data_IF_328909295721
#
_entry.id   IF_328909295721
#
_cell.length_a   1.000
_cell.length_b   1.000
_cell.length_c   1.000
_cell.angle_alpha   90.00
_cell.angle_beta   90.00
_cell.angle_gamma   90.00
#
_symmetry.space_group_name_H-M   'P 1'
#
loop_
_entity.id
_entity.type
_entity.pdbx_description
1 polymer ?
#
# COMPACT_ATOMS: atom_id res chain seq x y z
N UNK A 1 10.18 23.26 -8.82
CA UNK A 1 9.45 22.04 -7.89
C UNK A 1 9.75 20.82 -8.14
N UNK A 2 10.15 20.34 -6.85
CA UNK A 2 10.63 18.94 -7.20
C UNK A 2 10.08 18.05 -5.56
N UNK A 3 9.79 16.93 -5.54
CA UNK A 3 9.02 16.22 -4.91
C UNK A 3 10.63 15.25 -4.34
N UNK A 4 10.94 14.67 -2.96
CA UNK A 4 11.56 13.93 -2.53
C UNK A 4 11.20 12.69 -3.35
N UNK A 5 12.14 12.02 -3.30
CA UNK A 5 12.19 10.24 -4.04
C UNK A 5 11.74 10.35 -5.53
N UNK A 6 11.43 11.56 -5.86
CA UNK A 6 11.29 11.75 -7.41
C UNK A 6 12.95 11.80 -8.29
N UNK A 7 13.36 11.32 -9.46
CA UNK A 7 14.41 12.17 -10.38
C UNK A 7 14.32 12.81 -11.01
N UNK A 8 14.96 14.09 -11.10
CA UNK A 8 15.03 15.08 -11.68
C UNK A 8 16.13 15.28 -12.45
N UNK A 9 16.33 15.85 -13.69
CA UNK A 9 17.49 16.14 -14.40
C UNK A 9 17.78 17.53 -14.14
N UNK A 10 19.42 17.78 -13.38
CA UNK A 10 20.05 19.02 -13.36
C UNK A 10 20.47 19.04 -14.48
N UNK A 11 19.97 20.53 -15.39
CA UNK A 11 20.93 20.87 -16.26
C UNK A 11 21.59 22.06 -16.68
N UNK A 12 22.76 22.20 -17.19
CA UNK A 12 23.49 23.24 -17.31
C UNK A 12 24.36 23.47 -18.82
N UNK A 13 25.20 24.81 -18.84
CA UNK A 13 25.36 25.05 -20.23
C UNK A 13 26.77 25.26 -19.73
N UNK A 14 28.24 24.64 -20.28
CA UNK A 14 29.50 25.23 -19.58
C UNK A 14 30.24 25.70 -21.16
N UNK A 15 31.17 26.91 -21.17
CA UNK A 15 31.78 27.36 -22.27
C UNK A 15 33.59 26.98 -22.04
N UNK A 16 33.72 26.27 -21.17
CA UNK A 16 35.15 25.74 -20.23
C UNK A 16 35.60 24.80 -21.23
N UNK A 17 36.40 24.31 -21.24
CA UNK A 17 36.87 22.62 -21.23
C UNK A 17 37.32 22.08 -19.94
N UNK A 18 36.34 22.20 -18.94
CA UNK A 18 36.61 21.11 -17.65
C UNK A 18 36.03 20.20 -18.09
N UNK A 19 36.69 18.91 -17.67
CA UNK A 19 35.89 17.76 -17.97
C UNK A 19 35.05 17.23 -16.84
N UNK A 20 34.86 17.22 -15.50
CA UNK A 20 34.05 16.74 -14.71
C UNK A 20 33.23 18.58 -13.62
N UNK A 21 32.12 18.09 -13.07
CA UNK A 21 31.90 19.12 -12.41
C UNK A 21 31.26 18.20 -11.36
N UNK A 22 31.17 19.13 -10.13
CA UNK A 22 30.60 18.98 -8.51
C UNK A 22 29.74 19.24 -8.61
N UNK A 23 28.45 18.78 -7.88
CA UNK A 23 27.00 19.37 -7.42
C UNK A 23 26.87 19.55 -6.12
N UNK A 24 26.52 20.52 -5.77
CA UNK A 24 26.08 20.36 -3.79
C UNK A 24 24.80 21.12 -4.29
N UNK A 25 24.48 21.12 -3.22
CA UNK A 25 22.77 21.52 -2.40
C UNK A 25 22.88 22.28 -1.56
N UNK A 26 22.38 23.56 -1.55
CA UNK A 26 22.69 24.86 -1.08
C UNK A 26 20.85 24.91 -0.35
N UNK A 27 20.66 25.39 0.73
CA UNK A 27 19.05 25.87 1.24
C UNK A 27 19.48 27.26 2.55
N UNK A 28 19.60 28.97 1.53
CA UNK A 28 19.58 29.99 2.00
C UNK A 28 20.78 30.07 2.27
N UNK A 29 21.66 30.22 1.59
CA UNK A 29 23.22 30.42 1.35
C UNK A 29 23.99 29.10 2.08
N UNK A 30 23.45 28.00 2.94
CA UNK A 30 24.08 27.09 3.69
C UNK A 30 23.77 26.16 3.14
N UNK A 31 25.18 25.06 3.17
CA UNK A 31 25.46 24.10 2.59
C UNK A 31 24.58 22.77 3.43
N UNK A 32 23.85 22.00 2.56
CA UNK A 32 23.42 21.27 2.75
C UNK A 32 23.49 19.40 2.81
N UNK A 33 24.28 19.00 1.35
CA UNK A 33 24.52 18.34 0.94
C UNK A 33 25.24 18.03 -0.18
N UNK A 34 26.48 16.96 -0.85
CA UNK A 34 27.24 17.28 -1.75
C UNK A 34 25.79 16.10 -2.83
N UNK A 35 26.04 16.32 -3.95
CA UNK A 35 24.75 15.64 -4.97
C UNK A 35 25.65 14.85 -5.41
N UNK A 36 26.92 15.21 -5.44
CA UNK A 36 27.76 14.05 -6.49
C UNK A 36 29.12 15.51 -6.22
N UNK A 37 30.08 14.51 -6.07
CA UNK A 37 31.56 15.08 -6.04
C UNK A 37 32.31 15.07 -7.09
N UNK A 38 31.74 14.33 -8.27
CA UNK A 38 32.67 14.47 -9.73
C UNK A 38 31.73 13.67 -10.60
N UNK A 39 31.06 14.48 -12.02
CA UNK A 39 30.53 13.60 -12.79
C UNK A 39 30.72 14.59 -14.55
N UNK A 40 30.42 13.91 -15.32
CA UNK A 40 31.37 14.35 -16.52
C UNK A 40 30.70 15.55 -17.08
N UNK A 41 31.65 16.40 -17.64
CA UNK A 41 30.59 18.00 -17.71
C UNK A 41 29.90 18.17 -19.14
N UNK A 42 29.10 16.87 -19.42
CA UNK A 42 28.50 16.91 -20.66
C UNK A 42 26.98 17.15 -20.60
N UNK A 43 26.33 18.37 -19.43
CA UNK A 43 25.07 19.38 -19.97
C UNK A 43 23.76 18.65 -18.87
N UNK A 44 23.97 17.24 -18.48
CA UNK A 44 23.03 16.84 -17.48
C UNK A 44 23.21 15.55 -16.61
N UNK A 45 22.73 16.09 -15.07
CA UNK A 45 22.74 14.96 -14.26
C UNK A 45 21.26 14.53 -13.69
N UNK A 46 21.38 12.99 -13.72
CA UNK A 46 20.36 12.75 -12.93
C UNK A 46 19.73 12.92 -11.63
N UNK A 47 19.82 13.15 -10.99
CA UNK A 47 19.45 13.49 -9.58
C UNK A 47 18.04 12.64 -9.20
N UNK A 48 18.22 11.74 -7.77
CA UNK A 48 17.07 10.83 -7.29
C UNK A 48 17.41 12.16 -5.69
N UNK A 49 15.91 12.75 -5.36
CA UNK A 49 16.14 13.56 -4.61
C UNK A 49 15.91 13.25 -3.07
N UNK A 50 16.75 12.89 -2.08
CA UNK A 50 16.70 12.12 -0.78
C UNK A 50 15.61 12.52 -0.09
N UNK A 51 14.79 11.68 0.72
CA UNK A 51 13.97 11.46 1.63
C UNK A 51 14.79 12.10 2.76
N UNK A 52 13.64 13.03 3.39
CA UNK A 52 14.04 13.90 4.68
C UNK A 52 14.44 14.92 4.33
N UNK A 53 14.32 15.64 3.22
CA UNK A 53 14.73 16.96 3.05
C UNK A 53 13.36 18.02 3.55
N UNK A 54 13.92 19.00 4.29
CA UNK A 54 12.98 20.21 4.69
C UNK A 54 12.36 20.46 3.74
N UNK A 55 11.02 20.90 3.66
CA UNK A 55 10.38 21.40 2.51
C UNK A 55 10.14 23.36 2.50
N UNK A 56 11.20 23.77 1.54
CA UNK A 56 11.66 25.06 1.51
C UNK A 56 11.97 25.21 0.16
N UNK A 57 11.05 26.39 -0.19
CA UNK A 57 11.43 27.44 -1.42
C UNK A 57 12.94 27.76 -1.64
N UNK A 58 13.35 27.54 -0.43
CA UNK A 58 15.38 28.68 -0.82
C UNK A 58 16.58 27.45 -1.49
N UNK A 59 16.32 26.38 -1.89
CA UNK A 59 16.94 25.35 -2.37
C UNK A 59 17.87 26.10 -3.68
N UNK A 60 18.75 26.35 -3.61
CA UNK A 60 19.83 26.24 -4.98
C UNK A 60 20.99 25.06 -5.48
N UNK A 61 21.07 24.40 -6.50
CA UNK A 61 22.26 23.39 -6.78
C UNK A 61 23.38 24.72 -7.11
N UNK A 62 24.60 24.21 -6.08
CA UNK A 62 26.08 24.97 -6.72
C UNK A 62 26.46 23.78 -7.57
N UNK A 63 27.03 24.51 -9.27
CA UNK A 63 27.70 23.72 -9.98
C UNK A 63 29.06 24.37 -9.78
N UNK A 64 29.73 23.30 -9.84
CA UNK A 64 31.46 23.88 -9.73
C UNK A 64 32.61 23.18 -10.42
N UNK A 65 33.47 23.32 -10.74
CA UNK A 65 34.66 22.76 -12.20
C UNK A 65 35.39 22.32 -10.64
N UNK A 66 35.54 20.36 -10.89
CA UNK A 66 36.49 19.55 -9.90
C UNK A 66 37.62 20.29 -9.89
N UNK A 67 38.40 20.37 -10.99
CA UNK A 67 39.81 21.10 -10.68
C UNK A 67 39.67 22.80 -10.20
N UNK A 68 38.94 23.71 -10.43
CA UNK A 68 38.82 24.85 -10.42
C UNK A 68 37.35 25.16 -9.47
N UNK A 69 37.74 25.21 -8.01
CA UNK A 69 35.96 25.39 -7.82
C UNK A 69 35.94 26.68 -7.27
N UNK A 70 36.42 27.39 -8.06
CA UNK A 70 36.21 29.61 -7.98
C UNK A 70 35.53 29.29 -9.56
N UNK A 71 35.34 28.38 -10.49
CA UNK A 71 34.78 28.19 -11.79
C UNK A 71 33.00 27.20 -10.79
N UNK A 72 31.84 28.31 -10.61
CA UNK A 72 30.65 27.92 -10.41
C UNK A 72 29.72 28.52 -11.04
N UNK A 73 28.55 28.51 -10.38
CA UNK A 73 27.57 28.91 -10.54
C UNK A 73 26.24 28.21 -9.62
N UNK A 74 25.41 28.94 -9.29
CA UNK A 74 24.18 28.50 -8.50
C UNK A 74 22.94 28.58 -9.90
N UNK A 75 22.12 27.69 -9.46
CA UNK A 75 21.00 27.55 -10.16
C UNK A 75 20.09 29.07 -9.37
N UNK A 76 18.70 28.97 -10.09
CA UNK A 76 17.67 30.37 -9.42
C UNK A 76 17.37 29.39 -8.31
N UNK A 77 15.97 29.58 -7.46
CA UNK A 77 15.59 29.26 -5.91
C UNK A 77 15.15 28.01 -6.70
N UNK A 78 14.83 27.03 -6.00
CA UNK A 78 13.45 26.37 -6.07
C UNK A 78 12.99 25.68 -5.13
N UNK A 79 11.72 24.80 -5.16
CA UNK A 79 11.27 24.13 -3.80
C UNK A 79 11.13 22.79 -3.77
N UNK A 80 11.76 22.07 -3.02
CA UNK A 80 12.17 21.11 -2.40
C UNK A 80 10.77 20.76 -1.25
N UNK A 81 9.90 19.80 -1.74
CA UNK A 81 8.83 19.35 -0.61
C UNK A 81 8.42 17.75 -0.74
N UNK A 82 8.20 17.53 0.37
CA UNK A 82 7.74 16.04 0.57
C UNK A 82 5.75 16.02 0.66
N UNK A 83 5.33 14.96 -0.46
CA UNK A 83 4.41 14.48 -0.01
C UNK A 83 4.11 13.53 1.12
N UNK A 84 2.81 14.31 2.16
CA UNK A 84 2.60 13.18 3.65
C UNK A 84 2.06 12.34 2.84
N UNK A 85 2.19 11.05 3.97
CA UNK A 85 1.74 9.41 4.02
C UNK A 85 0.78 9.83 4.28
N UNK A 86 -0.70 9.40 3.45
CA UNK A 86 -2.14 9.33 4.46
C UNK A 86 -3.12 8.39 3.49
N UNK A 87 -4.10 8.17 4.18
CA UNK A 87 -4.54 6.78 3.74
C UNK A 87 -6.29 7.60 4.30
N UNK A 88 -7.11 6.54 3.40
CA UNK A 88 -8.87 7.46 3.66
C UNK A 88 -9.12 6.02 2.78
N UNK A 89 -10.13 5.47 4.15
CA UNK A 89 -10.62 4.34 3.44
C UNK A 89 -12.24 5.17 2.84
N UNK A 90 -12.76 4.55 1.59
CA UNK A 90 -13.78 4.90 0.92
C UNK A 90 -14.86 4.68 1.29
N UNK A 91 -14.79 2.84 1.42
CA UNK A 91 -15.92 1.46 1.26
C UNK A 91 -15.28 0.89 2.11
N UNK A 92 -15.80 0.36 3.05
CA UNK A 92 -16.87 0.73 3.61
C UNK A 92 -17.30 2.56 4.27
N UNK A 93 -18.50 2.79 3.49
CA UNK A 93 -19.14 3.96 4.00
C UNK A 93 -20.35 3.44 5.37
N UNK A 94 -20.37 4.87 5.94
CA UNK A 94 -21.58 5.15 6.67
C UNK A 94 -22.69 4.56 6.34
N UNK A 95 -23.33 4.21 5.27
CA UNK A 95 -24.20 4.06 4.59
C UNK A 95 -24.43 2.33 4.18
N UNK A 96 -23.00 1.67 4.14
CA UNK A 96 -22.91 0.38 3.72
C UNK A 96 -23.45 -0.60 4.39
N UNK A 97 -24.47 -1.75 3.89
CA UNK A 97 -24.87 -2.83 4.71
C UNK A 97 -24.13 -3.89 3.15
N UNK A 98 -23.24 -4.83 3.67
CA UNK A 98 -22.54 -6.07 3.76
C UNK A 98 -23.30 -7.28 4.14
N UNK A 99 -23.55 -8.44 3.14
CA UNK A 99 -23.89 -9.55 3.53
C UNK A 99 -22.62 -10.78 3.66
N UNK A 100 -22.94 -11.15 4.91
CA UNK A 100 -22.27 -12.79 5.18
C UNK A 100 -22.11 -13.45 4.04
N UNK A 101 -20.65 -14.14 3.81
CA UNK A 101 -20.37 -15.20 2.65
C UNK A 101 -20.47 -14.49 1.46
N UNK A 102 -20.88 -12.88 1.08
CA UNK A 102 -20.75 -12.85 -0.05
C UNK A 102 -19.00 -12.07 -0.31
N UNK A 103 -18.57 -11.56 -1.33
CA UNK A 103 -17.63 -10.77 -1.32
C UNK A 103 -17.65 -9.29 -2.03
N UNK A 104 -17.41 -8.65 -1.27
CA UNK A 104 -16.95 -7.09 -1.41
C UNK A 104 -16.07 -5.85 -1.63
N UNK A 105 -15.78 -5.50 -1.80
CA UNK A 105 -14.54 -4.40 -2.28
C UNK A 105 -14.30 -3.36 -1.52
N UNK A 106 -13.33 -3.70 -0.24
CA UNK A 106 -12.97 -2.76 0.51
C UNK A 106 -12.46 -1.63 -0.02
N UNK A 107 -12.28 -0.09 -0.38
CA UNK A 107 -11.96 0.78 -1.15
C UNK A 107 -10.96 2.00 -0.08
N UNK A 108 -9.97 2.58 -0.80
CA UNK A 108 -9.11 3.52 -0.46
C UNK A 108 -8.68 4.21 -1.45
N UNK A 109 -8.07 5.53 -1.03
CA UNK A 109 -7.53 6.80 -1.28
C UNK A 109 -6.14 6.61 -1.04
N UNK A 110 -4.94 6.75 -1.19
CA UNK A 110 -3.61 7.21 -0.57
C UNK A 110 -2.95 8.53 -1.41
N UNK A 111 -2.27 9.14 -0.22
CA UNK A 111 -1.12 9.66 -0.87
C UNK A 111 0.91 9.93 -0.18
N UNK A 112 1.28 9.64 -0.62
CA UNK A 112 2.94 9.51 -0.32
C UNK A 112 3.57 8.37 -0.79
N UNK A 113 4.21 7.61 -0.41
CA UNK A 113 5.22 6.95 -0.76
C UNK A 113 4.61 5.10 -0.05
N UNK A 114 3.44 5.03 0.12
CA UNK A 114 2.70 3.96 0.62
C UNK A 114 2.94 2.94 0.13
N UNK A 115 3.10 1.88 0.38
CA UNK A 115 3.62 0.71 -0.92
C UNK A 115 2.38 -1.01 -0.70
N UNK A 116 2.33 -0.91 0.81
CA UNK A 116 1.52 -1.68 0.96
C UNK A 116 0.12 -1.80 2.21
N UNK A 117 -0.61 -1.86 2.44
CA UNK A 117 -1.43 -1.80 3.53
C UNK A 117 -1.80 -3.08 4.02
N UNK A 118 -2.18 -2.85 5.46
CA UNK A 118 -2.59 -3.58 6.46
C UNK A 118 -4.45 -3.72 6.36
N UNK A 119 -5.30 -4.89 6.35
CA UNK A 119 -6.39 -4.77 7.02
C UNK A 119 -6.95 -5.06 7.79
N UNK A 120 -7.75 -4.46 8.33
CA UNK A 120 -7.97 -5.04 10.16
C UNK A 120 -10.08 -4.96 10.23
N UNK A 121 -10.54 -5.43 10.79
CA UNK A 121 -11.67 -5.24 10.95
C UNK A 121 -11.99 -5.03 12.96
N UNK A 122 -12.62 -4.69 12.95
CA UNK A 122 -12.91 -3.83 14.51
C UNK A 122 -14.60 -3.70 14.73
N UNK A 123 -14.82 -4.00 15.63
CA UNK A 123 -16.59 -4.04 15.87
C UNK A 123 -16.62 -3.29 17.49
N UNK A 124 -17.46 -2.46 18.19
CA UNK A 124 -17.12 -1.36 18.73
C UNK A 124 -15.72 -1.21 19.29
N UNK A 125 -15.03 -0.32 18.38
CA UNK A 125 -13.60 -0.28 18.76
C UNK A 125 -12.65 -1.41 19.26
N UNK A 126 -13.13 -2.33 18.95
CA UNK A 126 -12.45 -3.71 19.62
C UNK A 126 -11.96 -4.35 18.47
N UNK A 127 -10.78 -5.04 18.22
CA UNK A 127 -10.30 -5.39 17.39
C UNK A 127 -11.02 -7.10 17.00
N UNK A 128 -11.38 -7.20 15.63
CA UNK A 128 -12.26 -8.74 15.93
C UNK A 128 -10.67 -9.40 14.82
N UNK A 129 -10.40 -8.99 13.87
CA UNK A 129 -9.73 -9.67 13.60
C UNK A 129 -8.83 -9.22 12.08
N UNK A 130 -7.78 -9.62 11.47
CA UNK A 130 -6.87 -9.23 10.60
C UNK A 130 -7.71 -10.10 9.45
N UNK A 131 -8.24 -8.73 8.53
CA UNK A 131 -8.56 -9.60 6.59
C UNK A 131 -7.22 -9.91 6.56
N UNK A 132 -6.33 -8.82 5.64
CA UNK A 132 -5.21 -9.13 5.04
C UNK A 132 -3.94 -8.39 5.69
N UNK A 133 -3.18 -8.98 6.11
CA UNK A 133 -1.89 -8.69 6.86
C UNK A 133 -0.92 -7.28 6.03
N UNK A 134 -0.77 -7.70 4.43
CA UNK A 134 -0.32 -6.82 3.45
C UNK A 134 -0.86 -7.10 2.28
N UNK A 135 -1.36 -6.04 1.57
CA UNK A 135 -1.91 -5.91 0.23
C UNK A 135 -0.97 -4.80 -0.35
N UNK A 136 -0.88 -4.67 -1.56
CA UNK A 136 -0.66 -3.80 -2.63
C UNK A 136 -1.38 -2.34 -2.13
N UNK A 137 -0.72 -1.07 -1.88
CA UNK A 137 -1.42 -0.05 -2.34
C UNK A 137 -2.35 0.10 -3.36
N UNK A 138 -3.28 -0.88 -4.13
CA UNK A 138 -3.58 -0.39 -5.44
C UNK A 138 -5.08 0.62 -4.90
N UNK A 139 -5.76 0.68 -4.06
CA UNK A 139 -6.89 1.23 -3.72
C UNK A 139 -7.94 0.58 -3.73
N UNK A 140 -7.86 -1.04 -3.91
CA UNK A 140 -8.92 -1.70 -3.76
C UNK A 140 -8.74 -3.47 -3.10
N UNK A 141 -9.28 -3.94 -1.84
CA UNK A 141 -9.07 -5.08 -1.78
C UNK A 141 -10.40 -5.85 -2.09
N UNK A 142 -10.76 -7.42 -2.39
CA UNK A 142 -11.97 -7.70 -2.52
C UNK A 142 -11.73 -8.77 -1.17
N UNK A 143 -12.62 -8.55 -0.20
CA UNK A 143 -12.96 -9.01 0.64
C UNK A 143 -14.65 -10.32 0.88
N UNK A 144 -13.70 -11.30 0.94
CA UNK A 144 -15.15 -12.18 1.18
C UNK A 144 -15.14 -12.47 3.01
N UNK A 145 -16.44 -12.02 3.07
CA UNK A 145 -17.07 -11.82 4.05
C UNK A 145 -17.53 -13.05 5.20
N UNK A 146 -16.96 -13.02 6.16
CA UNK A 146 -17.03 -14.81 6.69
C UNK A 146 -18.68 -15.21 7.66
N UNK A 147 -18.83 -16.15 6.79
CA UNK A 147 -20.16 -16.71 7.87
C UNK A 147 -20.84 -16.30 9.31
N UNK A 148 -19.27 -16.33 9.77
CA UNK A 148 -19.67 -16.85 11.26
C UNK A 148 -19.43 -15.18 12.04
N UNK A 149 -19.35 -13.93 11.14
CA UNK A 149 -19.99 -12.53 12.26
C UNK A 149 -21.34 -12.35 11.82
N UNK A 150 -21.57 -12.00 13.12
CA UNK A 150 -23.28 -11.39 13.72
C UNK A 150 -23.21 -10.48 12.69
N UNK A 151 -24.35 -10.33 13.04
CA UNK A 151 -25.35 -9.11 12.52
C UNK A 151 -25.33 -8.32 13.46
N UNK A 152 -24.71 -6.67 13.03
CA UNK A 152 -24.53 -5.38 13.95
C UNK A 152 -23.94 -4.06 12.81
N UNK A 153 -24.21 -3.15 13.33
CA UNK A 153 -24.16 -1.67 12.72
C UNK A 153 -22.71 -1.05 13.28
N UNK A 154 -22.07 -1.94 13.90
CA UNK A 154 -21.09 -1.24 14.51
C UNK A 154 -19.53 -1.81 13.64
N UNK A 155 -19.12 -2.52 13.07
CA UNK A 155 -17.98 -2.95 12.11
C UNK A 155 -17.42 -1.47 11.75
N UNK A 156 -16.39 -1.66 11.83
CA UNK A 156 -15.21 -0.78 11.28
C UNK A 156 -14.34 -1.72 10.53
N UNK A 157 -13.31 -0.73 9.10
CA UNK A 157 -12.87 -1.19 8.70
C UNK A 157 -11.35 0.19 9.45
N UNK A 158 -10.30 -0.74 9.30
CA UNK A 158 -9.28 0.03 9.77
C UNK A 158 -8.33 -0.57 8.41
N UNK A 159 -7.57 0.57 7.75
CA UNK A 159 -6.52 0.38 6.81
C UNK A 159 -5.21 1.21 7.24
N UNK A 160 -4.12 0.83 7.43
CA UNK A 160 -2.77 0.98 8.15
C UNK A 160 -1.75 0.70 7.10
N UNK A 161 -0.69 1.67 7.17
CA UNK A 161 0.74 1.50 6.25
C UNK A 161 1.42 0.49 7.13
N UNK A 162 1.96 -0.69 6.34
CA UNK A 162 2.19 -2.09 6.42
C UNK A 162 4.09 -1.47 6.90
N UNK A 163 4.39 -0.32 6.69
CA UNK A 163 5.78 0.00 6.97
C UNK A 163 5.43 0.90 8.14
N UNK A 164 4.43 1.92 8.68
CA UNK A 164 4.52 2.83 9.67
C UNK A 164 3.22 2.85 9.88
N UNK A 165 2.28 1.97 10.85
CA UNK A 165 1.41 1.77 11.62
C UNK A 165 0.54 2.74 11.74
N UNK A 166 1.48 3.68 12.32
CA UNK A 166 0.94 4.83 12.59
C UNK A 166 0.17 5.70 11.48
N UNK A 167 0.38 5.72 10.22
CA UNK A 167 -0.24 6.05 8.85
C UNK A 167 -1.34 5.37 8.77
N UNK A 168 -2.50 5.25 9.37
CA UNK A 168 -3.77 4.67 9.17
C UNK A 168 -5.59 5.67 8.73
N UNK A 169 -5.89 5.02 8.44
CA UNK A 169 -7.67 5.22 8.64
C UNK A 169 -8.32 4.39 9.17
N UNK A 170 -9.66 4.58 9.26
CA UNK A 170 -10.61 4.22 10.38
C UNK A 170 -12.13 4.37 9.17
N UNK A 171 -12.51 3.28 8.58
CA UNK A 171 -13.89 4.12 8.25
C UNK A 171 -15.08 4.26 9.02
N UNK A 172 -15.97 4.88 8.62
CA UNK A 172 -17.64 4.70 9.64
C UNK A 172 -17.52 3.77 9.68
N UNK A 173 -18.58 3.31 10.42
CA UNK A 173 -19.57 2.06 11.17
C UNK A 173 -20.29 1.96 10.19
N UNK A 174 -20.10 0.92 9.95
CA UNK A 174 -21.12 -0.26 8.39
C UNK A 174 -21.92 -1.22 9.00
N UNK A 175 -23.10 -1.74 8.52
CA UNK A 175 -23.55 -2.72 8.86
C UNK A 175 -23.16 -4.62 7.98
N UNK A 176 -22.94 -5.03 8.68
CA UNK A 176 -22.98 -6.58 8.37
C UNK A 176 -24.36 -7.51 8.43
N UNK A 177 -25.16 -7.49 7.64
CA UNK A 177 -26.32 -8.51 7.52
C UNK A 177 -25.81 -10.04 7.25
N UNK A 178 -26.24 -10.97 8.22
CA UNK A 178 -25.88 -12.62 8.25
C UNK A 178 -26.79 -13.09 6.87
N UNK A 179 -26.43 -13.68 6.40
CA UNK A 179 -27.41 -14.64 5.03
C UNK A 179 -28.25 -15.76 6.50
N UNK A 180 -29.34 -15.42 6.10
CA UNK A 180 -30.17 -15.98 6.85
C UNK A 180 -29.86 -17.93 6.05
N UNK A 181 -29.04 -18.65 7.00
CA UNK A 181 -28.61 -20.46 6.78
C UNK A 181 -30.63 -20.67 6.62
N UNK A 182 -30.05 -21.47 5.73
CA UNK A 182 -31.94 -22.12 5.21
C UNK A 182 -32.14 -22.96 5.95
N UNK A 183 -33.17 -22.79 6.38
CA UNK A 183 -33.81 -23.43 7.72
C UNK A 183 -33.45 -24.80 7.49
N UNK A 184 -32.42 -25.25 8.79
CA UNK A 184 -32.14 -26.98 8.78
C UNK A 184 -33.55 -28.04 8.49
N UNK A 185 -33.74 -28.20 7.84
CA UNK A 185 -34.88 -29.32 7.54
C UNK A 185 -35.34 -30.09 8.68
N UNK A 186 -36.28 -29.99 9.96
CA UNK A 186 -36.56 -30.36 10.97
C UNK A 186 -36.27 -32.32 10.75
N UNK A 187 -35.40 -32.50 11.70
CA UNK A 187 -34.80 -33.97 11.68
C UNK A 187 -34.10 -34.33 11.01
N UNK A 188 -32.97 -33.48 10.21
CA UNK A 188 -31.54 -33.58 9.63
C UNK A 188 -30.59 -33.25 9.81
N UNK A 189 -29.53 -33.08 10.52
CA UNK A 189 -28.39 -32.67 10.07
C UNK A 189 -27.30 -33.09 9.44
N UNK A 190 -27.18 -31.84 8.63
CA UNK A 190 -26.83 -31.67 7.01
C UNK A 190 -25.09 -32.74 6.76
N UNK A 191 -24.57 -32.24 8.22
CA UNK A 191 -23.15 -32.99 8.49
C UNK A 191 -23.43 -34.75 8.43
N UNK A 192 -24.44 -34.82 9.27
CA UNK A 192 -24.80 -36.29 9.46
C UNK A 192 -24.91 -36.77 8.14
N UNK A 193 -25.69 -36.41 7.24
CA UNK A 193 -26.30 -36.92 6.18
C UNK A 193 -25.15 -36.81 4.99
N UNK A 194 -24.20 -35.93 4.90
CA UNK A 194 -23.04 -35.87 4.33
C UNK A 194 -22.27 -36.67 4.62
N UNK A 195 -21.55 -36.95 5.72
CA UNK A 195 -21.42 -37.75 6.40
C UNK A 195 -21.49 -39.27 6.15
N UNK A 196 -22.97 -39.72 6.01
CA UNK A 196 -23.49 -40.86 5.37
C UNK A 196 -23.11 -41.52 4.01
N UNK A 197 -23.78 -40.37 3.15
CA UNK A 197 -23.62 -40.16 1.56
C UNK A 197 -22.13 -40.27 1.33
N UNK A 198 -21.18 -40.05 2.09
CA UNK A 198 -19.81 -40.37 2.24
C UNK A 198 -19.32 -41.66 2.49
N UNK A 199 -19.61 -42.54 3.20
CA UNK A 199 -20.00 -43.10 4.22
C UNK A 199 -20.46 -44.75 2.63
N UNK A 200 -21.52 -44.65 2.28
CA UNK A 200 -22.03 -45.28 1.37
C UNK A 200 -21.22 -45.12 -0.10
N UNK A 201 -20.99 -44.24 -0.35
CA UNK A 201 -20.02 -44.02 -1.45
C UNK A 201 -18.78 -44.28 -1.50
N UNK A 202 -18.23 -44.66 0.07
CA UNK A 202 -16.51 -45.35 0.28
C UNK A 202 -17.36 -47.53 0.10
N UNK A 203 -17.84 -47.36 0.55
CA UNK A 203 -18.78 -48.82 1.14
C UNK A 203 -19.12 -49.71 -0.74
N UNK A 204 -19.60 -48.68 -1.81
CA UNK A 204 -19.95 -48.98 -3.10
C UNK A 204 -19.03 -49.08 -3.73
N UNK A 205 -17.88 -48.10 -3.60
CA UNK A 205 -16.14 -48.19 -4.02
C UNK A 205 -15.87 -49.30 -3.16
N UNK A 206 -15.72 -49.61 -2.28
CA UNK A 206 -14.92 -50.88 -1.99
C UNK A 206 -15.51 -52.31 -2.43
N UNK A 207 -16.80 -52.15 -2.63
CA UNK A 207 -17.71 -53.58 -3.12
C UNK A 207 -17.35 -53.66 -4.90
N UNK A 208 -17.55 -52.50 -5.64
CA UNK A 208 -16.87 -52.65 -6.57
C UNK A 208 -15.35 -53.31 -6.81
N UNK A 209 -14.49 -52.96 -5.93
CA UNK A 209 -13.10 -53.17 -5.92
C UNK A 209 -13.10 -54.70 -6.02
N UNK A 210 -13.88 -55.07 -4.64
CA UNK A 210 -13.85 -56.69 -4.71
C UNK A 210 -14.27 -57.25 -5.77
N UNK A 211 -15.16 -56.79 -6.45
CA UNK A 211 -16.01 -57.25 -7.33
C UNK A 211 -14.78 -57.75 -8.87
N UNK A 212 -13.76 -56.67 -8.95
CA UNK A 212 -12.43 -56.59 -9.62
C UNK A 212 -11.26 -57.44 -10.18
N UNK A 213 -11.41 -58.00 -8.10
CA UNK A 213 -10.04 -59.18 -8.15
C UNK A 213 -10.28 -60.34 -8.63
N UNK A 214 -11.42 -60.88 -8.99
CA UNK A 214 -11.63 -62.34 -9.28
C UNK A 214 -11.35 -62.61 -10.73
N UNK A 215 -10.15 -63.15 -10.63
CA UNK A 215 -9.56 -63.83 -12.11
C UNK A 215 -8.31 -64.51 -11.60
#
# INVERSE_FOLDING_TARGET
VWETGTSQSITWTSTGSSSDVKLELYENDVLVMEIVASTPNDGEYSWTIPSGLADSTLYQVLISDVANLATDDFSDYFEIFTVPDTITVTIPDGLTAWETGTTHSITWTSTGGITNVKIELYKGDVFDREIVASTPNDGSYDWTIPIDLDDDIDYKIKISDVSNPATYDESPNFALTRIPLPPGIPGYDVYLIIGVVCMLSIILVKRRFKKSIKF
#
